data_IF_426620567665
#
_entry.id   IF_426620567665
#
_cell.length_a   1.000
_cell.length_b   1.000
_cell.length_c   1.000
_cell.angle_alpha   90.00
_cell.angle_beta   90.00
_cell.angle_gamma   90.00
#
_symmetry.space_group_name_H-M   'P 1'
#
loop_
_entity.id
_entity.type
_entity.pdbx_description
1 polymer ?
#
# COMPACT_ATOMS: atom_id res chain seq x y z
N UNK A 1 -0.42 28.17 -15.16
CA UNK A 1 0.83 27.12 -16.15
C UNK A 1 0.41 26.01 -16.82
N UNK A 2 0.46 25.95 -18.09
CA UNK A 2 0.37 25.53 -19.19
C UNK A 2 0.49 23.60 -18.89
N UNK A 3 0.00 22.69 -19.40
CA UNK A 3 0.20 20.98 -19.19
C UNK A 3 1.38 21.25 -19.77
N UNK A 4 1.43 21.63 -20.61
CA UNK A 4 2.98 21.28 -21.53
C UNK A 4 4.10 22.24 -20.29
N UNK A 5 3.75 23.25 -20.20
CA UNK A 5 4.95 23.77 -18.98
C UNK A 5 5.15 22.77 -18.28
N UNK A 6 3.92 22.11 -17.39
CA UNK A 6 4.16 21.56 -16.09
C UNK A 6 5.11 19.95 -16.60
N UNK A 7 4.62 19.33 -17.57
CA UNK A 7 4.82 18.07 -17.96
C UNK A 7 6.73 18.34 -18.44
N UNK A 8 6.90 19.60 -18.94
CA UNK A 8 8.27 19.97 -19.21
C UNK A 8 9.31 20.07 -17.40
N UNK A 9 8.51 21.03 -16.89
CA UNK A 9 9.43 21.04 -15.57
C UNK A 9 9.46 19.61 -14.61
N UNK A 10 8.57 18.55 -14.83
CA UNK A 10 8.25 17.26 -14.23
C UNK A 10 9.74 16.78 -14.62
N UNK A 11 9.20 16.41 -15.82
CA UNK A 11 10.89 15.92 -16.70
C UNK A 11 11.84 15.95 -16.66
N UNK A 12 12.35 17.58 -17.48
CA UNK A 12 13.63 18.08 -16.87
C UNK A 12 14.36 17.66 -15.80
N UNK A 13 13.42 18.26 -14.56
CA UNK A 13 13.85 17.29 -13.15
C UNK A 13 14.09 16.31 -13.26
N UNK A 14 13.09 15.52 -13.27
CA UNK A 14 13.51 14.06 -13.05
C UNK A 14 14.49 13.12 -14.20
N UNK A 15 15.09 13.98 -15.13
CA UNK A 15 16.27 13.04 -15.99
C UNK A 15 17.15 13.77 -15.38
N UNK A 16 17.26 14.65 -14.71
CA UNK A 16 18.25 15.36 -14.38
C UNK A 16 18.51 15.23 -12.57
N UNK A 17 18.07 14.68 -11.38
CA UNK A 17 17.24 14.29 -10.42
C UNK A 17 18.89 14.82 -9.81
N UNK A 18 18.93 15.72 -8.71
CA UNK A 18 19.60 15.94 -7.27
C UNK A 18 20.17 14.62 -7.08
N UNK A 19 21.31 14.55 -6.36
CA UNK A 19 21.43 13.09 -6.07
C UNK A 19 20.42 12.20 -4.90
N UNK A 20 19.39 12.79 -4.72
CA UNK A 20 18.61 11.61 -4.03
C UNK A 20 17.22 11.12 -4.54
N UNK A 21 17.56 11.54 -6.15
CA UNK A 21 16.02 11.43 -6.90
C UNK A 21 16.74 9.76 -7.44
N UNK A 22 18.27 9.83 -7.95
CA UNK A 22 18.80 8.81 -8.75
C UNK A 22 18.61 7.20 -7.71
N UNK A 23 18.25 8.04 -6.21
CA UNK A 23 18.40 6.40 -5.25
C UNK A 23 16.90 5.65 -5.88
N UNK A 24 15.94 6.12 -6.14
CA UNK A 24 14.26 6.03 -6.21
C UNK A 24 14.49 5.34 -7.07
N UNK A 25 15.24 5.54 -8.55
CA UNK A 25 15.57 4.58 -9.57
C UNK A 25 15.85 2.82 -9.36
N UNK A 26 17.01 3.21 -8.56
CA UNK A 26 17.09 1.55 -8.02
C UNK A 26 16.92 0.66 -7.45
N UNK A 27 15.03 1.22 -6.94
CA UNK A 27 14.23 0.41 -6.42
C UNK A 27 13.90 -1.12 -7.29
N UNK A 28 14.25 -2.06 -6.46
CA UNK A 28 13.64 -3.44 -6.86
C UNK A 28 12.15 -3.58 -8.00
N UNK A 29 11.24 -2.96 -7.61
CA UNK A 29 10.03 -3.09 -8.32
C UNK A 29 10.04 -2.44 -9.07
N UNK A 30 10.98 -1.11 -9.47
CA UNK A 30 10.70 0.05 -10.36
C UNK A 30 11.87 -0.74 -11.52
N UNK A 31 12.78 -1.83 -11.23
CA UNK A 31 13.76 -2.72 -12.42
C UNK A 31 12.80 -3.48 -12.99
N UNK A 32 11.50 -4.07 -12.91
CA UNK A 32 10.74 -5.35 -12.98
C UNK A 32 9.32 -4.76 -14.22
N UNK A 33 9.06 -5.16 -14.90
CA UNK A 33 7.31 -5.34 -15.54
C UNK A 33 6.43 -6.61 -14.73
N UNK A 34 7.19 -7.30 -14.37
CA UNK A 34 6.57 -8.32 -13.36
C UNK A 34 5.03 -8.02 -12.22
N UNK A 35 3.45 -8.33 -13.13
CA UNK A 35 2.98 -7.92 -12.32
C UNK A 35 2.95 -8.36 -10.74
N UNK A 36 2.82 -9.66 -10.65
CA UNK A 36 3.08 -10.08 -9.20
C UNK A 36 3.78 -9.05 -8.38
N UNK A 37 5.21 -9.15 -8.95
CA UNK A 37 6.64 -8.12 -8.12
C UNK A 37 6.17 -7.33 -7.92
N UNK A 38 5.05 -6.35 -8.79
CA UNK A 38 4.70 -4.97 -8.84
C UNK A 38 3.56 -5.33 -7.81
N UNK A 39 2.70 -5.81 -7.62
CA UNK A 39 1.20 -6.17 -6.81
C UNK A 39 2.18 -5.79 -5.15
N UNK A 40 2.60 -6.90 -5.03
CA UNK A 40 3.59 -6.85 -4.37
C UNK A 40 3.94 -5.72 -2.87
N UNK A 41 4.95 -5.24 -4.08
CA UNK A 41 5.75 -3.90 -3.62
C UNK A 41 4.18 -2.62 -3.74
N UNK A 42 3.44 -2.49 -4.35
CA UNK A 42 2.08 -1.72 -4.17
C UNK A 42 1.77 -2.14 -2.77
N UNK A 43 1.21 -2.70 -2.28
CA UNK A 43 0.58 -3.28 -1.07
C UNK A 43 1.39 -3.13 0.05
N UNK A 44 2.83 -3.55 0.23
CA UNK A 44 3.84 -3.24 1.05
C UNK A 44 3.70 -1.26 1.19
N UNK A 45 3.82 -0.74 0.01
CA UNK A 45 3.83 0.76 0.39
C UNK A 45 3.21 1.72 0.59
N UNK A 46 1.99 0.79 0.59
CA UNK A 46 0.82 1.28 1.33
C UNK A 46 0.97 1.41 2.72
N UNK A 47 1.17 2.69 3.37
CA UNK A 47 0.94 3.44 4.89
C UNK A 47 2.30 2.43 5.45
N UNK A 48 3.88 2.43 4.53
CA UNK A 48 5.17 1.58 5.33
C UNK A 48 6.19 2.46 4.02
N UNK A 49 7.11 2.88 5.26
CA UNK A 49 8.18 3.40 4.48
C UNK A 49 9.16 2.37 3.22
N UNK A 50 9.77 3.09 2.84
CA UNK A 50 10.40 2.55 1.53
C UNK A 50 11.81 1.88 2.37
N UNK A 51 12.13 2.37 3.15
CA UNK A 51 13.54 1.58 4.20
C UNK A 51 13.05 0.46 4.99
N UNK A 52 11.79 0.36 5.31
CA UNK A 52 10.80 -0.90 6.11
C UNK A 52 10.88 -1.64 5.10
N UNK A 53 10.41 -1.43 3.87
CA UNK A 53 9.69 -2.19 2.31
C UNK A 53 10.68 -2.85 1.81
N UNK A 54 11.83 -2.05 1.59
CA UNK A 54 12.89 -2.97 0.84
C UNK A 54 13.39 -4.11 1.22
N UNK A 55 14.09 -3.86 2.14
CA UNK A 55 14.08 -5.59 2.89
C UNK A 55 13.41 -6.88 3.15
N UNK A 56 12.13 -6.53 3.55
CA UNK A 56 10.53 -7.27 3.36
C UNK A 56 10.57 -7.51 1.71
N UNK A 57 10.57 -6.83 1.60
CA UNK A 57 9.92 -6.99 -0.40
C UNK A 57 10.90 -8.41 -0.69
N UNK A 58 12.47 -8.32 -0.25
CA UNK A 58 13.35 -9.34 -0.60
C UNK A 58 13.24 -10.31 0.22
N UNK A 59 12.59 -10.72 1.36
CA UNK A 59 12.18 -11.67 2.03
C UNK A 59 11.15 -12.31 1.65
N UNK A 60 10.08 -11.32 1.44
CA UNK A 60 8.80 -11.78 0.38
C UNK A 60 8.84 -12.96 -0.97
N UNK A 61 9.59 -12.12 -1.76
CA UNK A 61 10.02 -12.63 -2.60
C UNK A 61 10.29 -13.62 -2.56
N UNK A 62 11.37 -14.15 -1.47
CA UNK A 62 12.35 -15.31 -1.15
C UNK A 62 11.45 -16.56 -0.87
N UNK A 63 10.38 -16.00 0.08
CA UNK A 63 9.75 -17.29 0.64
C UNK A 63 8.41 -17.66 0.07
N UNK A 64 7.86 -16.87 -1.10
CA UNK A 64 7.07 -16.45 -2.21
C UNK A 64 7.34 -16.23 -3.70
N UNK A 65 7.88 -16.94 -4.60
CA UNK A 65 8.48 -16.17 -5.55
C UNK A 65 7.29 -15.74 -6.46
N UNK A 66 6.27 -16.68 -6.56
CA UNK A 66 5.55 -16.46 -7.64
C UNK A 66 3.90 -16.35 -7.03
N UNK A 67 2.79 -16.27 -7.68
CA UNK A 67 1.37 -16.34 -7.52
C UNK A 67 0.77 -17.45 -6.75
N UNK A 68 1.28 -18.60 -7.13
CA UNK A 68 0.95 -20.03 -6.75
C UNK A 68 1.40 -20.84 -5.34
N UNK A 69 2.50 -20.34 -5.24
CA UNK A 69 3.23 -20.32 -3.84
C UNK A 69 2.67 -19.27 -2.69
N UNK A 70 2.30 -18.29 -2.98
CA UNK A 70 1.40 -17.53 -1.94
C UNK A 70 0.06 -17.58 -2.04
N UNK A 71 -0.36 -18.30 -2.82
CA UNK A 71 -1.51 -18.91 -2.98
C UNK A 71 -1.80 -20.29 -2.27
N UNK A 72 -0.86 -20.62 -2.22
CA UNK A 72 -0.61 -21.99 -1.82
C UNK A 72 -0.18 -21.87 -0.03
N UNK A 73 0.67 -20.89 0.63
CA UNK A 73 0.68 -20.20 1.65
C UNK A 73 -0.47 -20.12 2.64
N UNK A 74 0.89 -21.52 4.09
CA UNK A 74 -0.56 -20.94 5.32
C UNK A 74 -0.59 -19.82 5.62
N UNK A 75 -1.93 -19.39 6.47
CA UNK A 75 -1.62 -17.92 7.16
C UNK A 75 -0.63 -17.64 8.20
N UNK A 76 -0.42 -18.62 8.77
CA UNK A 76 0.66 -19.01 9.66
C UNK A 76 2.06 -18.69 9.12
N UNK A 77 2.25 -18.99 7.70
CA UNK A 77 3.89 -18.98 7.28
C UNK A 77 3.63 -17.32 7.18
N UNK A 78 2.65 -17.15 5.96
CA UNK A 78 2.14 -15.46 5.59
C UNK A 78 2.41 -14.32 6.74
N UNK A 79 1.69 -14.87 7.66
CA UNK A 79 2.04 -13.75 8.77
C UNK A 79 3.07 -13.23 9.39
N UNK A 80 3.89 -14.94 9.30
CA UNK A 80 5.66 -15.29 10.08
C UNK A 80 6.06 -14.11 8.74
N UNK A 81 6.30 -13.91 7.83
CA UNK A 81 7.11 -13.71 6.40
C UNK A 81 6.61 -12.31 6.62
N UNK A 82 5.29 -11.12 6.64
CA UNK A 82 4.39 -10.43 7.11
C UNK A 82 5.55 -9.23 8.02
N UNK A 83 5.66 -9.73 9.23
CA UNK A 83 5.72 -9.41 10.26
C UNK A 83 6.39 -8.47 10.43
N UNK A 84 6.37 -7.16 10.84
CA UNK A 84 7.20 -5.95 11.13
C UNK A 84 6.67 -4.62 9.87
N UNK A 85 5.77 -5.49 8.86
CA UNK A 85 5.32 -3.78 7.87
C UNK A 85 3.81 -3.41 8.71
N UNK A 86 3.42 -4.25 9.66
CA UNK A 86 2.05 -3.76 10.00
C UNK A 86 0.86 -4.24 8.77
N UNK A 87 -0.40 -3.92 9.61
CA UNK A 87 -1.72 -3.62 8.86
C UNK A 87 -1.83 -5.19 8.33
N UNK A 88 -2.13 -6.22 8.72
CA UNK A 88 -1.83 -7.27 8.33
C UNK A 88 -2.97 -7.86 7.48
N UNK A 89 -4.30 -7.48 7.67
CA UNK A 89 -5.42 -7.24 6.45
C UNK A 89 -4.88 -7.25 5.10
N UNK A 90 -3.26 -6.08 4.57
CA UNK A 90 -3.31 -6.44 3.56
C UNK A 90 -2.37 -7.89 3.27
N UNK A 91 -1.65 -8.75 4.11
CA UNK A 91 -0.79 -9.93 3.57
C UNK A 91 -1.89 -11.10 3.15
N UNK A 92 -3.40 -10.67 4.00
CA UNK A 92 -4.61 -12.00 4.23
C UNK A 92 -4.98 -11.54 2.44
N UNK A 93 -5.28 -10.39 1.90
CA UNK A 93 -5.84 -9.86 1.05
C UNK A 93 -5.25 -10.45 -0.68
N UNK A 94 -3.70 -9.87 -0.06
CA UNK A 94 -2.95 -10.28 -1.19
C UNK A 94 -2.59 -11.50 -1.54
N UNK A 95 -2.80 -12.30 -0.22
CA UNK A 95 -3.03 -14.39 -0.85
C UNK A 95 -4.23 -14.46 -1.00
N UNK A 96 -5.27 -13.74 -1.12
CA UNK A 96 -6.53 -13.80 -1.27
C UNK A 96 -6.65 -13.45 -2.88
N UNK A 97 -6.05 -12.29 -3.21
CA UNK A 97 -6.00 -12.01 -4.89
C UNK A 97 -5.00 -13.13 -5.60
N UNK A 98 -4.04 -13.34 -5.07
CA UNK A 98 -3.12 -14.74 -5.83
C UNK A 98 -4.35 -15.49 -6.04
N UNK A 99 -4.61 -16.14 -5.17
CA UNK A 99 -5.37 -17.85 -5.21
C UNK A 99 -6.69 -16.88 -6.46
N UNK A 100 -7.33 -15.94 -6.10
CA UNK A 100 -8.29 -15.34 -7.46
C UNK A 100 -7.15 -15.66 -8.71
N UNK A 101 -6.68 -15.21 -8.88
CA UNK A 101 -5.85 -15.25 -10.46
C UNK A 101 -5.43 -16.26 -10.55
N UNK A 102 -5.09 -17.48 -9.75
CA UNK A 102 -4.44 -18.91 -10.00
C UNK A 102 -5.40 -19.63 -9.97
N UNK A 103 -6.72 -19.24 -9.56
CA UNK A 103 -7.71 -20.05 -9.63
C UNK A 103 -8.78 -20.42 -10.83
N UNK A 104 -9.29 -18.45 -11.21
CA UNK A 104 -10.33 -17.77 -12.01
C UNK A 104 -9.26 -17.15 -13.22
N UNK A 105 -8.01 -17.33 -13.44
CA UNK A 105 -7.75 -16.68 -14.29
C UNK A 105 -6.55 -17.29 -14.64
N UNK A 106 -6.30 -18.12 -14.40
CA UNK A 106 -5.04 -19.39 -15.16
C UNK A 106 -3.71 -18.63 -14.59
N UNK A 107 -3.27 -17.69 -13.40
CA UNK A 107 -2.16 -17.90 -13.39
C UNK A 107 -1.78 -16.04 -14.23
N UNK A 108 -2.40 -15.62 -14.92
CA UNK A 108 -2.42 -14.39 -15.52
C UNK A 108 -3.11 -13.19 -14.93
N UNK A 109 -2.61 -11.90 -15.15
CA UNK A 109 -3.09 -10.81 -14.44
C UNK A 109 -3.92 -10.12 -15.26
N UNK A 110 -5.38 -10.31 -15.38
CA UNK A 110 -5.64 -9.20 -16.55
C UNK A 110 -5.54 -7.66 -16.23
N UNK A 111 -5.06 -6.84 -17.80
CA UNK A 111 -4.67 -5.91 -17.97
C UNK A 111 -5.66 -4.65 -18.08
N UNK A 112 -6.68 -4.85 -17.81
CA UNK A 112 -7.85 -3.90 -17.98
C UNK A 112 -7.96 -3.38 -15.77
N UNK A 113 -7.82 -2.38 -15.62
CA UNK A 113 -7.52 -2.03 -14.16
C UNK A 113 -9.29 -2.14 -13.74
N UNK A 114 -10.16 -1.96 -13.98
CA UNK A 114 -11.51 -2.45 -14.05
C UNK A 114 -11.79 -3.75 -13.08
N UNK A 115 -11.15 -4.49 -13.89
CA UNK A 115 -11.31 -5.95 -13.22
C UNK A 115 -10.06 -6.14 -12.30
N UNK A 116 -8.98 -5.38 -12.35
CA UNK A 116 -8.25 -5.92 -11.08
C UNK A 116 -8.86 -4.62 -10.03
N UNK A 117 -9.74 -3.52 -9.74
CA UNK A 117 -10.46 -3.51 -9.15
C UNK A 117 -11.52 -3.97 -8.08
N UNK A 118 -11.87 -5.37 -8.77
CA UNK A 118 -12.84 -6.03 -8.17
C UNK A 118 -12.15 -7.33 -7.24
N UNK A 119 -10.46 -7.33 -7.03
CA UNK A 119 -9.97 -8.27 -6.55
C UNK A 119 -9.84 -7.49 -5.02
N UNK A 120 -9.74 -8.91 -3.94
CA UNK A 120 -9.69 -8.53 -2.57
C UNK A 120 -8.28 -7.67 -2.51
N UNK A 121 -8.31 -6.04 -1.71
CA UNK A 121 -7.87 -5.49 -1.02
C UNK A 121 -7.13 -4.76 -2.20
N UNK A 122 -7.66 -4.60 -3.39
CA UNK A 122 -7.26 -3.67 -4.64
C UNK A 122 -8.55 -2.96 -5.03
N UNK A 123 -7.65 -1.45 -4.31
CA UNK A 123 -8.69 -0.26 -4.70
C UNK A 123 -8.48 0.70 -6.00
N UNK A 124 -9.01 1.52 -6.61
CA UNK A 124 -9.03 2.38 -8.09
C UNK A 124 -7.46 2.34 -8.26
N UNK A 125 -6.55 2.94 -6.69
CA UNK A 125 -5.03 3.30 -7.30
C UNK A 125 -4.25 2.09 -7.23
N UNK A 126 -4.59 1.29 -6.91
CA UNK A 126 -3.77 0.09 -6.90
C UNK A 126 -3.76 -0.64 -7.87
N UNK A 127 -5.38 -0.84 -8.51
CA UNK A 127 -5.19 -0.92 -10.01
C UNK A 127 -4.87 -0.54 -11.55
N UNK A 128 -4.78 0.65 -11.25
CA UNK A 128 -4.80 1.27 -12.01
C UNK A 128 -2.62 1.67 -11.74
N UNK A 129 -2.35 1.90 -10.90
CA UNK A 129 -0.94 1.50 -11.16
C UNK A 129 0.00 0.32 -11.38
N UNK A 130 -0.69 -0.88 -10.60
CA UNK A 130 -0.45 -2.10 -11.26
C UNK A 130 -0.90 -2.09 -12.71
N UNK A 131 -1.59 -1.96 -13.42
CA UNK A 131 -2.07 -1.70 -14.71
C UNK A 131 -0.55 -0.42 -15.32
N UNK A 132 -0.48 0.57 -15.38
CA UNK A 132 0.43 1.47 -15.46
C UNK A 132 1.72 0.47 -15.72
N UNK A 133 2.43 -0.01 -14.19
CA UNK A 133 3.36 -0.23 -14.05
C UNK A 133 4.01 -1.55 -14.79
N UNK A 134 2.65 -2.66 -14.67
CA UNK A 134 2.76 -3.90 -15.71
C UNK A 134 2.58 -3.74 -16.84
N UNK A 135 1.85 -2.90 -17.35
CA UNK A 135 1.13 -3.31 -18.42
C UNK A 135 0.79 -1.72 -19.19
N UNK A 136 1.66 -0.68 -18.80
CA UNK A 136 1.79 0.49 -19.65
C UNK A 136 0.08 1.04 -19.64
N UNK A 137 -0.65 1.11 -18.77
CA UNK A 137 -1.69 1.56 -19.02
C UNK A 137 -1.47 3.32 -19.00
N UNK A 138 -2.30 3.69 -19.81
CA UNK A 138 -2.24 5.28 -19.67
C UNK A 138 -3.60 5.88 -18.85
N UNK A 139 -3.99 5.52 -17.99
CA UNK A 139 -5.18 5.74 -16.92
C UNK A 139 -4.56 6.62 -16.05
N UNK A 140 -4.96 7.78 -15.82
CA UNK A 140 -3.90 9.10 -14.35
C UNK A 140 -4.49 7.96 -13.08
N UNK A 141 -3.93 8.12 -12.33
CA UNK A 141 -4.03 7.66 -10.45
C UNK A 141 -3.32 8.30 -9.58
N UNK A 142 -4.02 8.78 -9.01
CA UNK A 142 -3.00 9.71 -7.42
C UNK A 142 -3.15 8.71 -5.68
N UNK A 143 -2.00 8.79 -5.88
CA UNK A 143 -1.30 8.97 -4.48
C UNK A 143 -1.29 10.26 -3.92
N UNK A 144 -0.88 10.09 -1.94
CA UNK A 144 -0.19 11.24 -1.70
C UNK A 144 0.68 12.57 -1.92
N UNK A 145 1.90 11.66 -2.63
CA UNK A 145 2.51 12.67 -3.50
C UNK A 145 2.24 13.25 -4.59
N UNK A 146 1.61 12.44 -5.76
CA UNK A 146 1.13 12.96 -6.91
C UNK A 146 -0.34 13.91 -6.69
N UNK A 147 -1.03 13.81 -6.06
CA UNK A 147 -2.31 14.18 -5.23
C UNK A 147 -1.55 15.86 -5.05
N UNK A 148 -0.56 15.84 -4.46
CA UNK A 148 0.10 17.23 -3.99
C UNK A 148 1.27 17.93 -4.84
N UNK A 149 1.31 17.05 -5.95
CA UNK A 149 1.90 18.19 -7.17
C UNK A 149 0.84 18.65 -7.83
N UNK A 150 -0.09 18.23 -8.29
CA UNK A 150 -1.44 18.44 -9.26
C UNK A 150 -1.99 20.05 -8.07
N UNK A 151 -1.72 19.34 -7.03
CA UNK A 151 -2.67 20.73 -5.89
C UNK A 151 -1.98 21.92 -5.97
N UNK A 152 -0.29 21.80 -6.21
CA UNK A 152 0.76 22.52 -5.31
C UNK A 152 0.59 23.52 -7.16
N UNK A 153 0.51 22.88 -8.44
CA UNK A 153 0.40 23.44 -9.43
C UNK A 153 -0.87 24.12 -10.38
N UNK A 154 -1.83 23.25 -9.81
CA UNK A 154 -3.11 23.76 -10.81
C UNK A 154 -3.99 24.09 -9.77
N UNK A 155 -4.30 24.52 -8.26
CA UNK A 155 -5.09 24.75 -6.91
C UNK A 155 -4.36 25.48 -6.18
N UNK A 156 -3.41 26.28 -6.31
CA UNK A 156 -2.48 26.77 -5.34
C UNK A 156 -3.75 27.34 -4.03
N UNK A 157 -4.52 27.80 -4.41
CA UNK A 157 -5.18 28.48 -3.49
C UNK A 157 -6.87 27.91 -3.22
N UNK A 158 -7.05 27.16 -3.86
CA UNK A 158 -8.19 26.46 -3.84
C UNK A 158 -8.33 25.26 -2.56
N UNK A 159 -9.26 25.09 -1.78
CA UNK A 159 -9.64 24.39 -0.62
C UNK A 159 -10.78 23.25 -1.38
N UNK A 160 -10.89 22.28 -0.58
CA UNK A 160 -11.74 21.33 -0.99
C UNK A 160 -11.97 20.74 -2.23
N UNK A 161 -11.07 20.78 -2.82
CA UNK A 161 -10.24 20.17 -4.58
C UNK A 161 -11.09 19.22 -4.32
N UNK A 162 -11.94 18.06 -5.05
CA UNK A 162 -11.80 16.88 -5.30
C UNK A 162 -10.65 15.75 -6.34
N UNK A 163 -10.62 14.57 -5.94
CA UNK A 163 -10.30 13.91 -6.77
C UNK A 163 -10.10 13.76 -7.81
N UNK A 164 -11.77 14.29 -8.34
CA UNK A 164 -12.63 14.08 -10.11
C UNK A 164 -11.88 15.45 -10.43
N UNK A 165 -11.36 16.42 -9.89
CA UNK A 165 -11.22 17.62 -10.41
C UNK A 165 -9.46 17.62 -10.68
N UNK A 166 -8.84 16.96 -9.68
CA UNK A 166 -7.03 16.40 -10.05
C UNK A 166 -7.37 15.53 -10.83
N UNK A 167 -8.06 14.33 -11.20
CA UNK A 167 -8.12 13.24 -12.11
C UNK A 167 -8.08 14.09 -13.31
N UNK A 168 -9.01 14.43 -13.85
CA UNK A 168 -9.41 15.26 -15.09
C UNK A 168 -8.38 15.99 -15.72
N UNK A 169 -7.27 16.78 -14.65
CA UNK A 169 -5.88 17.60 -15.40
C UNK A 169 -5.36 16.41 -15.38
N UNK A 170 -4.73 15.82 -14.27
CA UNK A 170 -3.80 14.33 -14.82
C UNK A 170 -4.14 13.57 -15.80
N UNK A 171 -5.77 13.03 -16.36
CA UNK A 171 -5.51 12.46 -17.34
C UNK A 171 -5.29 13.16 -18.53
N UNK A 172 -5.18 14.88 -18.76
CA UNK A 172 -5.45 15.28 -19.74
C UNK A 172 -3.80 15.46 -20.18
N UNK A 173 -2.98 15.28 -18.75
CA UNK A 173 -1.42 15.63 -18.93
C UNK A 173 -1.00 14.53 -19.32
N UNK A 174 -1.38 13.03 -19.22
CA UNK A 174 -1.13 11.87 -19.75
C UNK A 174 -1.27 12.09 -21.21
N UNK A 175 -2.73 12.04 -21.30
CA UNK A 175 -3.65 12.46 -23.19
C UNK A 175 -2.45 13.22 -23.68
N UNK A 176 -1.75 13.99 -23.45
CA UNK A 176 -0.39 15.00 -24.16
C UNK A 176 0.63 14.93 -23.89
N UNK A 177 0.79 13.44 -23.46
CA UNK A 177 2.29 12.81 -23.21
C UNK A 177 3.40 13.07 -24.39
N UNK A 178 4.73 13.70 -24.43
CA UNK A 178 5.49 13.26 -25.53
C UNK A 178 5.51 12.01 -26.17
N UNK A 179 6.04 11.46 -27.04
CA UNK A 179 5.38 9.80 -27.61
C UNK A 179 6.65 8.66 -27.45
N UNK A 180 7.83 10.06 -26.80
CA UNK A 180 8.84 9.48 -25.85
C UNK A 180 8.79 9.11 -24.88
N UNK A 181 7.81 9.19 -24.35
CA UNK A 181 7.74 9.56 -22.78
C UNK A 181 6.74 8.16 -22.33
N UNK A 182 6.79 7.68 -21.64
CA UNK A 182 5.55 6.21 -20.94
C UNK A 182 4.78 6.97 -20.06
N UNK A 183 3.78 6.23 -19.73
CA UNK A 183 2.80 6.66 -18.24
C UNK A 183 3.56 5.93 -17.01
N UNK A 184 3.85 5.04 -17.53
CA UNK A 184 5.12 4.82 -16.08
C UNK A 184 6.02 5.45 -16.20
N UNK A 185 6.95 6.16 -16.97
CA UNK A 185 7.84 6.98 -16.67
C UNK A 185 7.43 8.41 -15.75
N UNK A 186 6.22 8.97 -16.58
CA UNK A 186 5.38 10.11 -15.86
C UNK A 186 5.31 9.94 -14.46
N UNK A 187 4.31 9.10 -13.96
CA UNK A 187 4.23 8.67 -12.99
C UNK A 187 5.47 8.42 -11.84
N UNK A 188 6.35 7.83 -12.17
CA UNK A 188 7.45 8.00 -11.28
C UNK A 188 8.20 9.23 -11.06
N UNK A 189 8.28 9.97 -12.23
CA UNK A 189 8.65 11.60 -12.54
C UNK A 189 7.82 12.27 -11.48
N UNK A 190 6.25 11.97 -11.67
CA UNK A 190 5.45 12.70 -10.22
C UNK A 190 5.95 12.20 -8.77
N UNK A 191 5.92 10.78 -8.96
CA UNK A 191 5.76 10.40 -7.30
C UNK A 191 7.30 11.20 -6.86
N UNK A 192 8.19 10.72 -7.49
CA UNK A 192 9.95 11.38 -6.69
C UNK A 192 9.63 12.68 -7.22
N UNK A 193 9.41 13.41 -7.84
CA UNK A 193 9.00 14.86 -7.53
C UNK A 193 8.10 15.67 -6.11
N UNK A 194 7.34 14.75 -5.90
CA UNK A 194 6.48 15.00 -4.91
C UNK A 194 7.16 14.56 -3.53
N UNK A 195 8.03 13.72 -3.68
CA UNK A 195 8.72 13.07 -2.18
C UNK A 195 9.26 14.00 -2.02
N UNK A 196 10.52 14.59 -3.26
CA UNK A 196 11.91 15.24 -2.81
C UNK A 196 11.65 16.73 -3.22
N UNK A 197 10.87 16.87 -3.86
CA UNK A 197 10.86 18.46 -4.37
C UNK A 197 9.67 19.15 -3.49
N UNK A 198 8.30 18.94 -3.74
CA UNK A 198 7.35 19.40 -2.76
C UNK A 198 7.47 18.63 -1.38
N UNK A 199 8.26 18.72 -0.89
CA UNK A 199 7.87 18.00 0.55
C UNK A 199 6.87 18.63 1.52
N UNK A 200 6.64 20.16 1.23
CA UNK A 200 5.07 20.62 2.04
C UNK A 200 4.30 20.14 2.06
N UNK A 201 3.56 19.01 2.93
CA UNK A 201 2.85 18.10 3.29
C UNK A 201 1.07 19.33 3.73
N UNK A 202 1.06 20.04 4.20
CA UNK A 202 0.45 21.40 4.28
C UNK A 202 -0.16 21.42 3.32
N UNK A 203 -0.04 21.20 1.50
CA UNK A 203 -0.89 21.21 0.62
C UNK A 203 -1.79 20.49 0.54
N UNK A 204 -1.53 19.14 1.02
CA UNK A 204 -2.65 18.10 0.80
C UNK A 204 -4.06 18.36 1.40
N UNK A 205 -3.72 19.64 2.68
CA UNK A 205 -5.09 19.72 3.61
C UNK A 205 -5.76 20.54 2.35
N UNK A 206 -5.65 20.93 1.40
CA UNK A 206 -6.73 21.45 0.24
C UNK A 206 -7.27 20.22 -0.45
N UNK A 207 -6.94 18.85 -0.23
CA UNK A 207 -8.11 18.03 -0.90
C UNK A 207 -8.81 17.53 0.30
N UNK A 208 -10.41 17.78 -0.60
CA UNK A 208 -11.57 17.03 0.18
C UNK A 208 -11.04 15.32 0.99
N UNK A 209 -10.04 14.97 0.40
CA UNK A 209 -10.02 13.34 0.85
C UNK A 209 -8.70 13.53 1.52
N UNK A 210 -8.30 14.54 2.45
CA UNK A 210 -7.34 14.47 3.04
C UNK A 210 -7.89 13.80 4.30
N UNK A 211 -6.97 12.97 4.68
CA UNK A 211 -7.07 12.63 6.51
C UNK A 211 -6.12 12.80 6.70
N UNK A 212 -5.76 13.57 8.26
CA UNK A 212 -4.24 13.28 9.11
C UNK A 212 -4.55 11.68 9.69
N UNK A 213 -3.81 11.10 9.25
CA UNK A 213 -3.51 9.66 9.91
C UNK A 213 -2.99 9.78 11.43
N UNK A 214 -3.49 8.94 12.15
CA UNK A 214 -3.69 8.94 13.88
C UNK A 214 -2.04 8.35 13.77
N UNK A 215 -1.40 8.74 15.34
CA UNK A 215 -0.08 7.89 15.60
C UNK A 215 -0.37 6.55 15.78
N UNK A 216 0.18 5.81 15.73
CA UNK A 216 0.80 4.09 16.22
C UNK A 216 0.27 4.04 17.13
N UNK A 217 1.61 4.66 17.80
CA UNK A 217 1.29 3.82 19.34
C UNK A 217 0.42 4.54 19.67
N UNK A 218 -0.23 3.82 20.75
CA UNK A 218 -1.64 3.71 21.50
C UNK A 218 -3.02 3.87 20.86
N UNK A 219 -2.97 3.40 19.33
CA UNK A 219 -3.88 3.13 18.57
C UNK A 219 -4.95 1.84 18.61
N UNK A 220 -6.11 1.94 17.98
CA UNK A 220 -6.71 0.43 18.18
C UNK A 220 -5.72 -0.62 16.79
N UNK A 221 -5.15 0.13 16.09
CA UNK A 221 -4.17 -0.75 15.14
C UNK A 221 -3.28 -1.43 15.72
N UNK A 222 -2.65 -0.46 17.12
CA UNK A 222 -1.23 -1.02 17.45
C UNK A 222 -1.85 -2.73 18.68
N UNK A 223 -2.95 -1.92 19.44
CA UNK A 223 -3.12 -3.76 20.22
C UNK A 223 -3.54 -4.80 19.11
N UNK A 224 -4.16 -4.28 17.94
CA UNK A 224 -3.90 -6.10 16.89
C UNK A 224 -2.91 -6.15 16.50
N UNK A 225 -1.95 -5.31 16.23
CA UNK A 225 -0.39 -5.56 16.07
C UNK A 225 -0.08 -6.79 17.12
N UNK A 226 -0.02 -6.05 18.61
CA UNK A 226 0.45 -6.64 19.42
C UNK A 226 0.09 -8.16 19.76
N UNK A 227 -1.15 -8.10 19.73
CA UNK A 227 -1.93 -9.80 19.45
C UNK A 227 -1.57 -10.55 18.26
N UNK A 228 -1.68 -10.13 17.25
CA UNK A 228 -0.99 -10.94 16.37
C UNK A 228 0.39 -11.31 16.55
N UNK A 229 1.18 -10.36 16.77
CA UNK A 229 2.83 -10.72 17.15
C UNK A 229 2.89 -11.60 18.34
N UNK A 230 1.53 -11.65 19.55
CA UNK A 230 1.89 -12.55 20.52
C UNK A 230 1.64 -13.78 20.29
N UNK A 231 0.89 -14.05 19.55
CA UNK A 231 0.42 -15.38 19.04
C UNK A 231 1.38 -15.87 18.03
N UNK A 232 1.94 -15.09 16.96
CA UNK A 232 3.38 -15.24 16.56
C UNK A 232 4.55 -15.87 17.23
N UNK A 233 4.67 -15.33 18.78
CA UNK A 233 5.89 -15.82 19.35
C UNK A 233 5.54 -17.03 20.65
N UNK A 234 3.82 -17.44 20.32
CA UNK A 234 3.59 -18.93 21.24
C UNK A 234 4.22 -20.06 20.54
N UNK A 235 4.30 -21.03 21.43
CA UNK A 235 4.27 -22.49 20.60
C UNK A 235 3.09 -22.46 19.93
N UNK A 236 3.17 -23.31 18.46
CA UNK A 236 2.16 -23.22 17.55
C UNK A 236 1.52 -22.26 16.81
N UNK A 237 1.88 -21.26 17.54
CA UNK A 237 1.39 -19.85 17.32
C UNK A 237 -0.30 -19.66 17.87
N UNK A 238 -0.47 -20.91 19.37
CA UNK A 238 -2.03 -21.02 20.00
C UNK A 238 -1.66 -20.64 21.07
N UNK A 239 -2.15 -19.69 21.98
CA UNK A 239 -2.54 -19.62 23.37
C UNK A 239 -4.02 -19.91 23.67
N UNK A 240 -4.12 -19.97 25.40
CA UNK A 240 -5.60 -19.94 26.04
C UNK A 240 -6.07 -18.35 25.85
N UNK A 241 -7.15 -18.28 25.50
CA UNK A 241 -7.87 -17.50 25.05
C UNK A 241 -7.64 -16.01 26.79
N UNK A 242 -7.82 -17.04 28.10
CA UNK A 242 -7.80 -16.43 29.33
C UNK A 242 -6.28 -15.59 29.40
N UNK A 243 -5.29 -15.97 28.85
CA UNK A 243 -3.73 -15.81 28.21
C UNK A 243 -3.95 -14.33 27.87
N UNK A 244 -4.16 -14.64 26.03
CA UNK A 244 -3.87 -13.46 25.48
C UNK A 244 -5.01 -12.60 26.04
N UNK A 245 -5.98 -12.72 26.93
CA UNK A 245 -7.06 -11.54 27.07
C UNK A 245 -6.29 -10.84 28.20
N UNK A 246 -5.38 -11.30 28.76
CA UNK A 246 -4.88 -10.80 30.43
C UNK A 246 -3.99 -10.05 29.71
N UNK A 247 -3.37 -10.36 28.96
CA UNK A 247 -1.92 -9.80 28.39
C UNK A 247 -2.75 -8.50 27.38
N UNK A 248 -3.61 -8.36 26.78
CA UNK A 248 -3.60 -7.41 26.31
C UNK A 248 -4.36 -6.52 27.43
N UNK A 249 -5.52 -6.83 28.01
CA UNK A 249 -5.79 -6.02 29.01
C UNK A 249 -4.84 -5.21 30.09
N UNK A 250 -3.59 -5.49 30.26
CA UNK A 250 -2.94 -5.05 31.22
C UNK A 250 -2.15 -3.73 30.05
N UNK A 251 -1.38 -4.33 28.56
CA UNK A 251 -1.02 -3.53 27.28
C UNK A 251 -2.22 -1.80 27.00
N UNK A 252 -3.66 -2.64 26.91
CA UNK A 252 -4.86 -1.41 27.39
C UNK A 252 -4.42 -0.57 28.29
N UNK A 253 -4.51 -1.17 29.76
CA UNK A 253 -4.30 -0.22 30.91
C UNK A 253 -3.42 0.80 31.09
N UNK A 254 -1.89 0.10 30.37
CA UNK A 254 -0.73 0.67 30.76
C UNK A 254 -0.59 1.94 30.04
N UNK A 255 -1.91 1.88 28.76
CA UNK A 255 -1.58 2.99 27.76
C UNK A 255 -2.98 4.27 27.87
N UNK A 256 -3.67 3.80 28.78
CA UNK A 256 -4.81 4.74 29.52
C UNK A 256 -5.88 4.78 28.32
N UNK A 257 -6.14 3.42 27.72
CA UNK A 257 -6.36 3.58 26.11
C UNK A 257 -8.37 3.46 26.26
N UNK A 258 -9.64 4.60 25.12
CA UNK A 258 -10.60 4.07 25.32
C UNK A 258 -11.01 2.47 25.28
N UNK A 259 -10.26 1.71 24.43
CA UNK A 259 -10.64 0.51 24.12
C UNK A 259 -10.52 -0.65 24.70
N UNK A 260 -11.81 -1.83 24.64
CA UNK A 260 -11.69 -3.05 25.11
C UNK A 260 -10.97 -3.96 24.39
N UNK A 261 -10.70 -4.94 25.77
CA UNK A 261 -9.76 -6.19 24.76
C UNK A 261 -10.87 -6.66 23.87
N UNK A 262 -12.21 -6.43 23.75
CA UNK A 262 -13.14 -7.79 23.15
C UNK A 262 -13.05 -6.75 22.12
N UNK A 263 -13.46 -5.90 21.91
CA UNK A 263 -13.64 -4.59 20.62
C UNK A 263 -12.56 -5.48 20.03
N UNK A 264 -11.16 -5.39 20.11
CA UNK A 264 -10.33 -5.83 19.21
C UNK A 264 -9.85 -7.00 19.21
N UNK A 265 -9.73 -8.46 19.63
CA UNK A 265 -9.84 -9.33 19.41
C UNK A 265 -11.41 -9.48 18.33
N UNK A 266 -12.38 -9.34 18.53
CA UNK A 266 -13.76 -9.00 17.68
C UNK A 266 -13.44 -8.16 16.41
N UNK A 267 -12.76 -7.33 16.19
CA UNK A 267 -11.97 -7.11 15.19
C UNK A 267 -11.11 -8.01 14.31
N UNK A 268 -10.12 -8.72 15.16
CA UNK A 268 -9.04 -9.83 14.68
C UNK A 268 -10.00 -11.15 14.07
N UNK A 269 -10.45 -11.43 14.65
CA UNK A 269 -11.92 -12.63 14.34
C UNK A 269 -12.71 -12.19 12.83
N UNK A 270 -13.12 -10.93 13.09
CA UNK A 270 -14.11 -10.39 11.66
C UNK A 270 -12.92 -10.90 10.32
N UNK A 271 -11.46 -10.34 11.15
CA UNK A 271 -11.00 -9.95 9.89
C UNK A 271 -9.96 -11.19 9.02
N UNK A 272 -10.56 -12.13 10.14
CA UNK A 272 -9.79 -13.34 9.88
C UNK A 272 -8.52 -13.33 10.25
N UNK A 273 -7.58 -12.57 11.00
CA UNK A 273 -6.31 -12.43 11.22
C UNK A 273 -5.45 -13.43 12.50
N UNK A 274 -6.76 -13.96 13.64
CA UNK A 274 -7.34 -14.99 14.20
C UNK A 274 -8.05 -15.95 14.26
N UNK A 275 -8.07 -17.19 14.68
CA UNK A 275 -8.97 -18.16 14.91
C UNK A 275 -9.30 -18.78 15.97
N UNK A 276 -10.58 -18.71 16.80
CA UNK A 276 -11.03 -19.03 17.99
C UNK A 276 -11.26 -20.84 18.13
N UNK A 277 -10.80 -21.20 19.00
CA UNK A 277 -11.49 -22.51 19.39
C UNK A 277 -12.44 -21.96 21.03
N UNK A 278 -12.37 -23.72 21.35
CA UNK A 278 -13.57 -23.39 22.38
C UNK A 278 -12.17 -22.94 23.64
N UNK A 279 -11.15 -23.29 23.62
CA UNK A 279 -10.72 -22.79 24.55
C UNK A 279 -9.19 -21.39 24.55
N UNK A 280 -8.80 -21.66 23.07
CA UNK A 280 -7.84 -21.03 22.75
C UNK A 280 -7.87 -20.21 21.55
N UNK A 281 -7.14 -18.95 21.06
CA UNK A 281 -6.41 -18.34 20.24
C UNK A 281 -5.44 -18.65 19.28
N UNK A 282 -5.68 -18.55 17.56
CA UNK A 282 -4.86 -19.14 16.87
C UNK A 282 -4.43 -18.34 15.64
N UNK A 283 -3.54 -18.55 14.92
CA UNK A 283 -3.21 -18.03 13.53
C UNK A 283 -3.72 -19.29 12.83
#
# INVERSE_FOLDING_TARGET
MTIAQFQKNILDWYRNPPAGGAMRSRMPWRRTRDPYKILVSEVMLQQTQIARVLPKYKEFLGAFPDLASLAAATDKRLLKVWAGLGYWRRAKYLKKTAQLITNNYNGKFPKDPKILETFPGIGPYTARALACFAFGSREAFLDTNIRRVYLHFFFPRRKNVSDKEILRVAQRAIDTLPKNVSSREWHYALFDYGATVLKDKQINRRSRHYHKQSKFEGSFRSFRTAVVQYLLSQPQNRTPQKKVRHVLEELLKKEKTPYSAQEILDSLLKDRLIKKSRTHYYL
#
